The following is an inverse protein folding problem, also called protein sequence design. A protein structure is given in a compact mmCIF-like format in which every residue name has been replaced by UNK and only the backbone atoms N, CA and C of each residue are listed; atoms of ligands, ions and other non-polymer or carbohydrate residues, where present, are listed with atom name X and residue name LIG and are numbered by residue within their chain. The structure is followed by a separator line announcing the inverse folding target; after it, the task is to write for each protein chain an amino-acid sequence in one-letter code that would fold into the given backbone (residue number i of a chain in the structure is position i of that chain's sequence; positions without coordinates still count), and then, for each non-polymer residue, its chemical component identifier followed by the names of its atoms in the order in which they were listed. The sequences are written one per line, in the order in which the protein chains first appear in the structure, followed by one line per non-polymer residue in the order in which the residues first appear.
data_IF_055145003135
#
_entry.id   IF_055145003135
#
_cell.length_a   1.000
_cell.length_b   1.000
_cell.length_c   1.000
_cell.angle_alpha   90.00
_cell.angle_beta   90.00
_cell.angle_gamma   90.00
#
_symmetry.space_group_name_H-M   'P 1'
#
loop_
_entity.id
_entity.type
_entity.pdbx_description
1 polymer ?
#
# COMPACT_ATOMS: atom_id res chain seq x y z
N UNK A 1 -10.06 14.98 5.03
CA UNK A 1 -9.42 13.56 3.58
C UNK A 1 -9.23 14.60 2.50
N UNK A 2 -8.28 15.21 1.95
CA UNK A 2 -8.10 16.19 0.76
C UNK A 2 -7.24 15.74 -0.04
N UNK A 3 -6.16 14.96 1.06
CA UNK A 3 -4.61 14.52 -0.09
C UNK A 3 -5.21 13.16 -0.26
N UNK A 4 -5.73 12.23 0.22
CA UNK A 4 -6.11 11.00 0.13
C UNK A 4 -7.38 10.37 -0.70
N UNK A 5 -7.29 9.57 -1.21
CA UNK A 5 -8.68 8.55 -1.97
C UNK A 5 -8.08 7.66 -1.79
N UNK A 6 -9.60 6.59 -1.88
CA UNK A 6 -9.78 5.12 -1.43
C UNK A 6 -9.30 4.75 -3.48
N UNK A 7 -8.49 3.74 -3.16
CA UNK A 7 -7.22 2.76 -4.33
C UNK A 7 -8.48 2.28 -5.08
N UNK A 8 -8.43 2.38 -6.61
CA UNK A 8 -9.06 0.84 -7.39
C UNK A 8 -7.96 -0.18 -7.42
N UNK A 9 -8.41 -1.50 -7.74
CA UNK A 9 -7.81 -2.73 -7.90
C UNK A 9 -7.84 -2.57 -9.39
N UNK A 10 -6.24 -2.54 -9.51
CA UNK A 10 -5.71 -2.37 -11.63
C UNK A 10 -5.52 -3.72 -11.62
N UNK A 11 -4.98 -4.24 -10.76
CA UNK A 11 -4.36 -5.90 -11.24
C UNK A 11 -5.25 -6.61 -10.06
N UNK A 12 -5.42 -8.26 -9.88
CA UNK A 12 -5.18 -8.95 -8.98
C UNK A 12 -5.17 -10.46 -9.41
N UNK A 13 -4.13 -10.78 -8.91
CA UNK A 13 -3.49 -12.29 -9.18
C UNK A 13 -4.21 -13.16 -8.09
N UNK A 14 -4.68 -14.27 -7.84
CA UNK A 14 -5.69 -15.09 -6.96
C UNK A 14 -4.25 -14.94 -5.83
N UNK A 15 -4.72 -14.73 -4.70
CA UNK A 15 -3.69 -15.11 -3.28
C UNK A 15 -1.73 -14.94 -3.54
N UNK A 16 -2.01 -14.27 -4.51
CA UNK A 16 0.04 -13.96 -4.95
C UNK A 16 0.12 -12.39 -5.41
N UNK A 17 -0.87 -11.30 -5.80
CA UNK A 17 -0.64 -10.06 -6.14
C UNK A 17 -1.64 -9.45 -6.12
N UNK A 18 -1.96 -8.04 -5.94
CA UNK A 18 -2.81 -6.69 -5.86
C UNK A 18 -1.65 -5.73 -6.43
N UNK A 19 -2.36 -5.12 -7.39
CA UNK A 19 -1.96 -3.77 -7.62
C UNK A 19 -2.97 -2.60 -7.66
N UNK A 20 -2.96 -1.89 -6.36
CA UNK A 20 -3.61 -0.72 -6.65
C UNK A 20 -3.40 0.58 -7.05
N UNK A 21 -4.03 1.50 -7.82
CA UNK A 21 -4.06 2.66 -8.00
C UNK A 21 -3.23 3.60 -7.03
N UNK A 22 -3.16 5.05 -7.54
CA UNK A 22 -2.37 6.24 -6.60
C UNK A 22 -3.77 6.24 -5.20
N UNK A 23 -2.92 6.28 -3.79
CA UNK A 23 -3.56 6.85 -3.20
C UNK A 23 -3.94 8.81 -2.83
N UNK A 24 -2.82 8.91 -3.82
CA UNK A 24 -2.96 10.32 -3.37
C UNK A 24 -3.43 11.28 -4.84
N UNK A 25 -4.19 11.89 -5.07
CA UNK A 25 -4.45 12.55 -6.18
C UNK A 25 -3.66 13.36 -6.90
N UNK A 26 -2.43 13.98 -6.10
CA UNK A 26 -1.61 14.87 -5.95
C UNK A 26 -0.53 13.86 -6.84
N UNK A 27 -0.50 13.11 -6.83
CA UNK A 27 0.41 11.90 -7.46
C UNK A 27 -0.38 10.71 -8.13
N UNK A 28 -1.27 11.21 -9.48
CA UNK A 28 -2.10 10.19 -9.90
C UNK A 28 -1.34 8.67 -10.16
N UNK A 29 -0.08 8.67 -10.68
CA UNK A 29 0.61 7.77 -11.63
C UNK A 29 1.16 7.05 -10.28
N UNK A 30 1.37 7.08 -9.35
CA UNK A 30 1.84 6.41 -8.00
C UNK A 30 1.07 5.07 -8.05
N UNK A 31 1.92 3.93 -8.35
CA UNK A 31 0.85 2.37 -8.22
C UNK A 31 1.68 1.82 -6.85
N UNK A 32 1.01 1.47 -6.39
CA UNK A 32 1.19 0.31 -4.78
C UNK A 32 0.99 -1.45 -5.13
N UNK A 33 1.96 -1.59 -5.22
CA UNK A 33 1.88 -2.98 -5.56
C UNK A 33 2.30 -4.49 -4.57
N UNK A 34 0.97 -5.06 -3.88
CA UNK A 34 1.13 -6.25 -3.00
C UNK A 34 1.59 -7.39 -3.58
N UNK A 35 2.48 -7.72 -2.68
CA UNK A 35 2.90 -9.55 -2.90
C UNK A 35 2.64 -10.22 -1.68
N UNK A 36 2.01 -11.55 -1.91
CA UNK A 36 1.45 -12.26 -0.80
C UNK A 36 2.01 -13.19 -1.17
N UNK A 37 3.18 -14.21 -0.12
CA UNK A 37 4.01 -15.32 -0.12
C UNK A 37 2.95 -15.95 1.30
N UNK A 38 3.03 -17.08 1.10
CA UNK A 38 2.69 -18.29 1.93
C UNK A 38 3.95 -18.20 2.94
N UNK A 39 3.62 -18.13 4.30
CA UNK A 39 4.49 -18.91 5.77
C UNK A 39 3.49 -19.44 6.63
N UNK A 40 4.10 -21.00 6.78
CA UNK A 40 3.99 -21.57 8.52
C UNK A 40 2.29 -21.35 8.70
N UNK A 41 1.40 -21.34 8.21
CA UNK A 41 0.15 -21.13 8.90
C UNK A 41 -0.43 -19.67 8.45
N UNK A 42 -0.09 -18.71 7.76
CA UNK A 42 -0.29 -17.33 7.43
C UNK A 42 0.40 -16.66 6.70
N UNK A 43 1.04 -15.64 6.39
CA UNK A 43 1.09 -14.78 4.94
C UNK A 43 1.89 -13.85 4.84
N UNK A 44 3.10 -13.49 4.52
CA UNK A 44 4.00 -12.29 4.26
C UNK A 44 3.00 -11.69 3.50
N UNK A 45 3.12 -10.67 3.83
CA UNK A 45 2.68 -9.39 2.74
C UNK A 45 3.54 -8.17 3.07
N UNK A 46 4.83 -8.26 1.55
CA UNK A 46 5.28 -7.25 0.96
C UNK A 46 4.68 -6.20 0.19
N UNK A 47 4.39 -5.06 0.30
CA UNK A 47 4.22 -3.54 -0.48
C UNK A 47 5.32 -2.91 -1.18
N UNK A 48 5.17 -2.29 -2.51
CA UNK A 48 5.95 -1.97 -3.03
C UNK A 48 5.38 -0.47 -3.77
N UNK A 49 5.60 0.49 -3.16
CA UNK A 49 5.30 1.99 -3.93
C UNK A 49 6.24 2.61 -4.69
N UNK A 50 5.39 2.44 -6.24
CA UNK A 50 6.21 3.18 -7.39
C UNK A 50 5.65 4.20 -7.38
N UNK A 51 7.03 4.82 -7.99
CA UNK A 51 6.43 7.11 -8.13
C UNK A 51 7.09 6.81 -9.55
N UNK A 52 6.90 7.20 -10.73
CA UNK A 52 7.66 6.66 -11.51
C UNK A 52 7.12 8.45 -12.10
N UNK A 53 6.93 9.35 -11.32
CA UNK A 53 7.39 11.00 -11.65
C UNK A 53 7.77 11.08 -10.65
N UNK A 54 8.33 12.44 -10.59
CA UNK A 54 9.34 13.00 -9.80
C UNK A 54 9.31 12.63 -8.17
N UNK A 55 10.60 11.88 -8.17
CA UNK A 55 10.66 11.96 -6.74
C UNK A 55 10.05 12.60 -5.46
N UNK A 56 9.28 12.33 -4.58
CA UNK A 56 8.47 13.15 -3.48
C UNK A 56 9.99 13.64 -2.45
N UNK A 57 9.78 14.48 -2.01
CA UNK A 57 10.27 14.99 -0.98
C UNK A 57 10.74 14.50 0.29
N UNK A 58 11.48 14.42 1.09
CA UNK A 58 11.95 13.89 2.24
C UNK A 58 10.48 13.77 3.06
N UNK A 59 9.83 15.04 3.31
CA UNK A 59 8.48 15.54 4.03
C UNK A 59 7.70 14.29 3.68
N UNK A 60 7.29 14.50 2.26
CA UNK A 60 6.35 13.92 1.55
C UNK A 60 6.22 12.59 1.49
N UNK A 61 7.47 12.07 1.50
CA UNK A 61 7.84 10.38 1.44
C UNK A 61 7.58 9.91 2.75
N UNK A 62 7.93 10.68 3.94
CA UNK A 62 7.80 10.85 5.42
C UNK A 62 6.41 10.10 5.50
N UNK A 63 6.00 11.21 4.66
CA UNK A 63 3.95 11.11 5.16
C UNK A 63 3.61 10.11 4.54
N UNK A 64 3.67 9.29 3.25
CA UNK A 64 3.33 8.44 2.42
C UNK A 64 3.64 7.31 3.52
N UNK A 65 5.03 7.34 3.77
CA UNK A 65 5.45 5.84 4.46
C UNK A 65 4.45 5.76 5.76
N UNK A 66 4.27 6.99 6.19
CA UNK A 66 3.28 6.67 8.17
C UNK A 66 2.05 6.48 7.34
N UNK A 67 1.68 6.64 6.61
CA UNK A 67 0.23 6.44 6.16
C UNK A 67 -0.01 5.26 5.39
N UNK A 68 1.36 4.55 4.80
CA UNK A 68 0.74 2.69 4.19
C UNK A 68 1.10 1.97 5.63
N UNK A 69 2.00 2.32 6.65
CA UNK A 69 1.93 1.89 7.35
C UNK A 69 0.86 1.52 8.25
N UNK A 70 0.43 2.67 8.84
CA UNK A 70 -1.52 2.66 9.57
C UNK A 70 -2.22 1.98 8.87
N UNK A 71 -2.24 2.16 7.06
CA UNK A 71 -3.61 1.63 6.49
C UNK A 71 -3.04 0.19 6.36
N UNK A 72 -2.07 -0.52 6.41
CA UNK A 72 -1.54 -1.61 5.88
C UNK A 72 -1.32 -2.46 7.19
N UNK A 73 -1.00 -2.18 7.84
CA UNK A 73 -0.57 -2.61 9.41
C UNK A 73 -1.45 -2.27 10.64
N UNK A 74 -1.97 -1.31 10.67
CA UNK A 74 -2.59 -1.04 11.93
C UNK A 74 -3.68 -1.82 12.39
N UNK A 75 -4.69 -1.63 11.40
CA UNK A 75 -5.88 -2.98 11.33
C UNK A 75 -6.12 -4.00 11.27
N UNK A 76 -4.56 -4.59 11.18
CA UNK A 76 -3.86 -6.07 11.29
C UNK A 76 -3.48 -6.30 12.59
N UNK A 77 -3.40 -5.20 13.56
CA UNK A 77 -2.85 -5.86 15.36
C UNK A 77 -4.67 -6.07 15.83
N UNK A 78 -5.65 -5.74 15.27
CA UNK A 78 -7.09 -6.56 15.67
C UNK A 78 -7.74 -7.87 15.35
N UNK A 79 -6.97 -8.30 13.80
CA UNK A 79 -7.48 -9.62 13.80
C UNK A 79 -6.23 -10.69 14.08
N UNK A 80 -5.48 -10.48 14.67
CA UNK A 80 -4.60 -11.62 14.86
C UNK A 80 -3.44 -11.57 16.78
N UNK A 81 -4.67 -10.83 17.68
CA UNK A 81 -4.68 -11.10 18.83
C UNK A 81 -4.57 -9.30 19.50
N UNK A 82 -5.90 -9.47 20.06
CA UNK A 82 -6.35 -9.53 21.70
C UNK A 82 -7.55 -10.01 21.91
#
# INVERSE_FOLDING_TARGET
MEDERPPIVLQAEESHHVRWSSLWPSRPNDVLDFEISPKDGGSILRFILSTPDESPDASRLGHMRKRLNHLLLADRRFSYGQ
#
